data_IF_387561061435
#
_entry.id   IF_387561061435
#
_cell.length_a   1.000
_cell.length_b   1.000
_cell.length_c   1.000
_cell.angle_alpha   90.00
_cell.angle_beta   90.00
_cell.angle_gamma   90.00
#
_symmetry.space_group_name_H-M   'P 1'
#
loop_
_entity.id
_entity.type
_entity.pdbx_description
1 polymer ?
#
# COMPACT_ATOMS: atom_id res chain seq x y z
N UNK A 1 11.19 -4.66 -40.42
CA UNK A 1 9.85 -4.21 -39.96
C UNK A 1 9.71 -3.26 -39.70
N UNK A 2 9.09 -2.24 -40.20
CA UNK A 2 8.66 -0.71 -39.84
C UNK A 2 7.67 -0.66 -38.87
N UNK A 3 7.30 -0.51 -37.60
CA UNK A 3 6.74 -0.48 -36.72
C UNK A 3 5.58 1.11 -37.47
N UNK A 4 3.96 0.58 -37.40
CA UNK A 4 3.77 1.96 -38.14
C UNK A 4 3.76 3.11 -36.69
N UNK A 5 4.51 4.54 -37.91
CA UNK A 5 4.59 5.68 -37.48
C UNK A 5 3.21 6.08 -37.12
N UNK A 6 2.72 6.05 -36.21
CA UNK A 6 1.12 6.61 -35.13
C UNK A 6 1.32 7.95 -35.73
N UNK A 7 0.43 8.53 -36.47
CA UNK A 7 0.70 10.05 -36.82
C UNK A 7 0.16 10.88 -35.69
N UNK A 8 0.68 12.11 -35.58
CA UNK A 8 -0.12 13.34 -34.25
C UNK A 8 -1.76 13.17 -33.99
N UNK A 9 -2.36 13.49 -35.82
CA UNK A 9 -3.38 13.07 -35.53
C UNK A 9 -4.58 11.94 -35.13
N UNK A 10 -3.74 10.45 -34.75
CA UNK A 10 -4.22 9.06 -34.85
C UNK A 10 -3.85 9.18 -33.30
N UNK A 11 -2.83 9.75 -32.68
CA UNK A 11 -2.75 9.91 -31.20
C UNK A 11 -3.45 10.71 -30.47
N UNK A 12 -4.03 11.56 -31.23
CA UNK A 12 -5.37 12.52 -30.74
C UNK A 12 -6.18 11.93 -30.51
N UNK A 13 -6.87 11.15 -31.74
CA UNK A 13 -8.10 10.16 -31.44
C UNK A 13 -7.59 9.03 -30.37
N UNK A 14 -7.25 8.35 -30.35
CA UNK A 14 -6.77 7.40 -29.24
C UNK A 14 -7.07 8.04 -28.21
N UNK A 15 -6.01 9.22 -27.49
CA UNK A 15 -6.25 9.93 -26.51
C UNK A 15 -7.53 10.19 -25.97
N UNK A 16 -8.69 10.50 -26.95
CA UNK A 16 -9.36 10.97 -26.72
C UNK A 16 -10.64 9.59 -26.32
N UNK A 17 -10.49 8.75 -27.42
CA UNK A 17 -11.10 7.40 -27.26
C UNK A 17 -11.13 6.27 -25.66
N UNK A 18 -9.32 6.87 -25.43
CA UNK A 18 -9.13 6.50 -24.33
C UNK A 18 -9.41 7.34 -23.01
N UNK A 19 -9.50 8.46 -23.14
CA UNK A 19 -9.96 9.31 -21.65
C UNK A 19 -11.55 9.11 -21.28
N UNK A 20 -12.11 9.35 -22.08
CA UNK A 20 -13.60 8.66 -22.46
C UNK A 20 -13.61 7.34 -21.50
N UNK A 21 -12.58 6.12 -22.29
CA UNK A 21 -13.32 4.79 -21.70
C UNK A 21 -12.24 4.94 -19.98
N UNK A 22 -11.90 5.82 -20.00
CA UNK A 22 -10.95 5.68 -19.05
C UNK A 22 -12.09 6.36 -17.39
N UNK A 23 -12.87 7.67 -18.16
CA UNK A 23 -14.32 7.98 -17.21
C UNK A 23 -14.65 6.92 -17.27
N UNK A 24 -15.14 6.07 -17.94
CA UNK A 24 -16.56 5.17 -17.53
C UNK A 24 -15.70 3.88 -16.88
N UNK A 25 -14.28 3.33 -16.41
CA UNK A 25 -13.80 3.13 -15.33
C UNK A 25 -13.74 3.46 -14.37
N UNK A 26 -13.41 5.00 -14.11
CA UNK A 26 -13.55 5.35 -13.11
C UNK A 26 -14.81 5.37 -12.27
N UNK A 27 -15.78 6.03 -13.21
CA UNK A 27 -17.05 5.83 -12.58
C UNK A 27 -17.60 4.38 -11.86
N UNK A 28 -17.57 2.88 -12.75
CA UNK A 28 -17.08 1.65 -12.79
C UNK A 28 -16.38 1.46 -11.17
N UNK A 29 -15.07 1.63 -11.10
CA UNK A 29 -14.58 1.91 -9.60
C UNK A 29 -15.22 2.32 -8.21
N UNK A 30 -15.99 3.55 -9.00
CA UNK A 30 -16.21 4.50 -7.82
C UNK A 30 -17.58 3.26 -7.02
N UNK A 31 -18.16 3.06 -8.11
CA UNK A 31 -19.65 2.32 -7.70
C UNK A 31 -18.98 1.04 -7.30
N UNK A 32 -18.28 -0.15 -7.54
CA UNK A 32 -17.94 -0.79 -6.85
C UNK A 32 -17.25 -0.52 -5.47
N UNK A 33 -16.45 0.81 -5.26
CA UNK A 33 -15.99 0.65 -3.71
C UNK A 33 -16.83 1.13 -3.65
N UNK A 34 -17.85 2.12 -3.86
CA UNK A 34 -19.17 2.60 -2.44
C UNK A 34 -20.06 1.29 -2.35
N UNK A 35 -20.17 0.52 -3.15
CA UNK A 35 -21.21 -0.81 -2.81
C UNK A 35 -20.11 -1.63 -1.94
N UNK A 36 -19.09 -1.96 -1.87
CA UNK A 36 -18.22 -2.99 -1.25
C UNK A 36 -18.03 -1.90 0.52
N UNK A 37 -17.63 -1.01 0.68
CA UNK A 37 -17.69 0.04 1.36
C UNK A 37 -18.79 -0.02 2.70
N UNK A 38 -19.94 0.37 1.82
CA UNK A 38 -21.09 0.50 2.09
C UNK A 38 -21.87 -1.13 3.12
N UNK A 39 -20.68 -2.14 2.62
CA UNK A 39 -21.27 -4.03 2.68
C UNK A 39 -20.37 -3.84 3.95
N UNK A 40 -19.35 -3.87 3.98
CA UNK A 40 -18.19 -3.91 5.05
C UNK A 40 -18.32 -2.85 6.25
N UNK A 41 -18.85 -1.72 6.47
CA UNK A 41 -18.70 -0.91 7.43
C UNK A 41 -19.43 -1.56 8.78
N UNK A 42 -18.74 -1.83 9.67
CA UNK A 42 -19.11 -2.16 10.97
C UNK A 42 -18.63 -1.08 12.22
N UNK A 43 -19.29 -1.13 12.96
CA UNK A 43 -18.91 -0.26 14.05
C UNK A 43 -17.00 -0.19 14.18
N UNK A 44 -16.66 -1.24 13.91
CA UNK A 44 -15.08 -1.36 14.29
C UNK A 44 -14.23 -0.44 12.79
N UNK A 45 -13.72 0.20 13.14
CA UNK A 45 -12.73 0.51 11.68
C UNK A 45 -11.88 -0.39 11.66
N UNK A 46 -11.97 -1.40 10.18
CA UNK A 46 -11.25 -1.90 10.15
C UNK A 46 -10.97 -1.65 8.33
N UNK A 47 -9.52 -2.62 8.19
CA UNK A 47 -8.41 -2.06 7.04
C UNK A 47 -9.06 -2.05 5.78
N UNK A 48 -9.98 -3.33 5.72
CA UNK A 48 -10.81 -3.40 4.53
C UNK A 48 -11.76 -2.46 4.16
N UNK A 49 -12.65 -1.90 4.81
CA UNK A 49 -13.38 -0.73 4.61
C UNK A 49 -12.74 0.55 4.44
N UNK A 50 -11.53 0.31 4.75
CA UNK A 50 -10.39 1.97 4.02
C UNK A 50 -10.54 1.15 2.80
N UNK A 51 -9.92 0.58 2.23
CA UNK A 51 -9.27 0.27 1.16
C UNK A 51 -10.34 0.16 0.50
N UNK A 52 -12.01 -0.15 0.92
CA UNK A 52 -13.09 0.16 -0.05
C UNK A 52 -13.20 1.58 -0.28
N UNK A 53 -12.79 2.52 0.42
CA UNK A 53 -13.79 3.73 0.42
C UNK A 53 -12.22 4.13 -0.05
N UNK A 54 -11.03 3.82 -0.04
CA UNK A 54 -10.09 4.69 -0.77
C UNK A 54 -9.55 4.24 -1.99
N UNK A 55 -10.73 3.29 -2.94
CA UNK A 55 -10.75 2.87 -4.00
C UNK A 55 -11.98 3.83 -4.66
N UNK A 56 -12.41 4.27 -3.94
CA UNK A 56 -13.97 4.62 -4.46
C UNK A 56 -13.60 6.11 -4.71
N UNK A 57 -12.64 7.20 -3.55
CA UNK A 57 -12.29 8.05 -3.91
C UNK A 57 -11.06 7.97 -4.91
N UNK A 58 -10.23 7.53 -5.18
CA UNK A 58 -9.35 7.29 -6.25
C UNK A 58 -10.29 7.05 -7.52
N UNK A 59 -11.45 6.37 -7.72
CA UNK A 59 -12.24 6.22 -8.61
C UNK A 59 -12.64 8.04 -8.98
N UNK A 60 -13.20 8.26 -8.13
CA UNK A 60 -13.84 9.61 -8.39
C UNK A 60 -12.70 10.82 -9.40
N UNK A 61 -11.51 10.81 -8.63
CA UNK A 61 -10.01 11.45 -8.56
C UNK A 61 -10.10 11.00 -10.07
N UNK A 62 -10.03 9.65 -10.51
CA UNK A 62 -9.58 9.10 -11.93
C UNK A 62 -10.35 9.91 -12.74
N UNK A 63 -11.81 9.94 -12.37
CA UNK A 63 -13.01 10.81 -13.36
C UNK A 63 -12.35 12.09 -13.67
N UNK A 64 -12.20 13.06 -12.80
CA UNK A 64 -11.93 14.06 -12.59
C UNK A 64 -10.70 14.44 -13.30
N UNK A 65 -9.24 13.66 -13.79
CA UNK A 65 -8.41 13.60 -13.87
C UNK A 65 -8.39 13.64 -15.62
N UNK A 66 -8.69 12.45 -15.52
CA UNK A 66 -10.06 12.16 -17.18
C UNK A 66 -10.45 13.04 -17.94
N UNK A 67 -11.67 13.82 -17.13
CA UNK A 67 -12.02 14.68 -17.49
C UNK A 67 -10.93 16.07 -17.96
N UNK A 68 -9.83 16.59 -17.11
CA UNK A 68 -9.28 17.67 -17.19
C UNK A 68 -8.37 17.24 -18.93
N UNK A 69 -7.96 15.75 -18.66
CA UNK A 69 -7.36 14.81 -20.22
C UNK A 69 -8.54 15.58 -21.24
N UNK A 70 -9.95 15.24 -21.19
CA UNK A 70 -10.44 15.62 -21.99
C UNK A 70 -10.84 16.90 -22.86
N UNK A 71 -10.80 18.10 -21.76
CA UNK A 71 -11.16 19.26 -21.91
C UNK A 71 -9.51 19.71 -22.58
N UNK A 72 -8.42 19.31 -22.42
CA UNK A 72 -7.40 19.47 -22.74
C UNK A 72 -6.73 18.89 -24.03
N UNK A 73 -7.55 18.07 -24.59
CA UNK A 73 -7.61 17.39 -26.07
C UNK A 73 -8.08 18.13 -26.95
N UNK A 74 -9.20 19.05 -26.68
CA UNK A 74 -10.51 19.78 -27.37
C UNK A 74 -9.68 21.51 -27.02
N UNK A 75 -8.88 21.94 -26.34
CA UNK A 75 -8.50 23.01 -25.98
C UNK A 75 -7.60 23.50 -27.00
N UNK A 76 -7.56 24.06 -28.53
CA UNK A 76 -7.25 24.86 -29.25
C UNK A 76 -6.02 26.13 -28.83
N UNK A 77 -6.24 27.03 -27.72
CA UNK A 77 -5.32 27.73 -26.91
C UNK A 77 -4.60 26.62 -25.51
N UNK A 78 -3.86 27.21 -25.59
CA UNK A 78 -2.89 27.21 -24.35
C UNK A 78 -2.84 25.08 -23.75
N UNK A 79 -3.41 24.65 -24.90
CA UNK A 79 -3.43 23.16 -24.98
C UNK A 79 -1.84 21.98 -24.26
N UNK A 80 -0.88 23.01 -24.58
CA UNK A 80 0.02 21.96 -24.09
C UNK A 80 0.26 22.21 -22.15
N UNK A 81 0.00 22.86 -21.69
CA UNK A 81 -0.23 23.34 -20.18
C UNK A 81 -1.08 22.20 -19.80
N UNK A 82 -2.19 22.22 -20.18
CA UNK A 82 -3.20 21.10 -19.95
C UNK A 82 -3.01 20.19 -20.22
N UNK A 83 -2.34 19.52 -21.25
CA UNK A 83 -2.09 18.24 -21.68
C UNK A 83 -0.46 17.77 -20.86
N UNK A 84 -0.24 19.02 -20.29
CA UNK A 84 1.12 18.48 -19.09
C UNK A 84 0.43 18.59 -17.34
N UNK A 85 -0.51 19.08 -17.19
CA UNK A 85 -0.97 18.98 -16.39
C UNK A 85 -1.66 17.42 -16.38
N UNK A 86 -2.50 17.35 -16.74
CA UNK A 86 -3.00 16.30 -17.63
C UNK A 86 -2.02 14.67 -17.40
N UNK A 87 -0.81 14.92 -17.78
CA UNK A 87 0.18 13.96 -17.85
C UNK A 87 0.62 13.75 -16.16
N UNK A 88 0.69 15.09 -15.33
CA UNK A 88 1.56 14.93 -14.10
C UNK A 88 0.13 13.88 -13.37
N UNK A 89 -1.24 14.36 -13.38
CA UNK A 89 -2.15 13.88 -12.81
C UNK A 89 -2.25 12.57 -12.97
N UNK A 90 -2.26 12.26 -14.05
CA UNK A 90 -2.36 10.72 -14.76
C UNK A 90 -1.13 9.55 -14.14
N UNK A 91 0.27 10.44 -13.88
CA UNK A 91 1.06 9.71 -13.28
C UNK A 91 0.95 9.81 -11.69
N UNK A 92 0.47 10.40 -11.48
CA UNK A 92 0.45 10.66 -9.68
C UNK A 92 -0.53 9.56 -9.54
N UNK A 93 -1.85 9.81 -10.36
CA UNK A 93 -2.91 8.65 -10.21
C UNK A 93 -2.68 7.47 -10.56
N UNK A 94 -1.91 7.14 -11.13
CA UNK A 94 -1.34 6.02 -11.71
C UNK A 94 -0.39 4.65 -10.62
N UNK A 95 0.17 5.64 -10.05
CA UNK A 95 0.83 5.00 -8.59
C UNK A 95 -0.21 5.10 -7.86
N UNK A 96 -1.04 5.53 -7.51
CA UNK A 96 -1.97 5.35 -6.42
C UNK A 96 -2.82 3.80 -7.13
N UNK A 97 -3.25 4.25 -7.84
CA UNK A 97 -4.32 3.18 -8.55
C UNK A 97 -3.57 1.91 -8.40
N UNK A 98 -2.37 1.58 -8.84
CA UNK A 98 -1.45 0.52 -9.29
C UNK A 98 -2.02 -0.14 -7.60
N UNK A 99 -1.23 0.29 -6.38
CA UNK A 99 -1.15 -0.21 -5.43
C UNK A 99 -2.34 -0.73 -4.70
N UNK A 100 -3.66 0.16 -5.19
CA UNK A 100 -5.30 -0.14 -4.86
C UNK A 100 -5.74 -1.80 -5.61
N UNK A 101 -5.27 -1.52 -6.95
CA UNK A 101 -5.76 -2.74 -7.82
C UNK A 101 -4.61 -3.90 -7.65
N UNK A 102 -3.88 -3.73 -7.14
CA UNK A 102 -3.02 -5.06 -6.22
C UNK A 102 -3.87 -5.60 -5.06
N UNK A 103 -4.15 -4.22 -4.14
CA UNK A 103 -4.89 -4.85 -3.10
C UNK A 103 -6.02 -5.20 -3.32
N UNK A 104 -6.57 -4.80 -4.26
CA UNK A 104 -8.03 -5.61 -4.77
C UNK A 104 -7.90 -6.73 -5.37
N UNK A 105 -6.69 -7.08 -6.15
CA UNK A 105 -6.56 -8.76 -6.25
C UNK A 105 -6.17 -9.69 -5.37
N UNK A 106 -5.61 -9.30 -4.63
CA UNK A 106 -5.02 -9.73 -3.39
C UNK A 106 -6.00 -10.47 -2.06
N UNK A 107 -6.64 -9.00 -1.91
CA UNK A 107 -8.32 -9.10 -1.32
C UNK A 107 -8.75 -10.33 -1.10
N UNK A 108 -9.04 -11.06 -2.27
CA UNK A 108 -9.36 -12.35 -1.46
C UNK A 108 -8.91 -13.83 -0.65
N UNK A 109 -7.24 -13.30 -0.54
CA UNK A 109 -7.00 -14.67 0.12
C UNK A 109 -6.89 -13.88 2.11
N UNK A 110 -7.06 -12.79 1.39
CA UNK A 110 -6.94 -12.03 3.26
C UNK A 110 -8.40 -11.89 3.60
N UNK A 111 -9.40 -11.82 2.75
CA UNK A 111 -10.72 -11.68 3.72
C UNK A 111 -11.54 -12.71 3.97
N UNK A 112 -10.98 -13.72 3.86
CA UNK A 112 -11.63 -15.16 4.27
C UNK A 112 -11.26 -15.07 6.22
N UNK A 113 -9.45 -14.44 6.36
CA UNK A 113 -9.42 -14.67 7.68
C UNK A 113 -10.27 -13.36 8.39
N UNK A 114 -10.37 -12.01 7.60
CA UNK A 114 -10.99 -11.00 8.21
C UNK A 114 -12.62 -11.43 8.50
N UNK A 115 -13.19 -11.71 7.55
CA UNK A 115 -14.87 -12.27 7.45
C UNK A 115 -14.89 -13.42 8.21
N UNK A 116 -13.94 -14.11 8.60
CA UNK A 116 -14.20 -15.10 9.58
C UNK A 116 -13.97 -14.59 11.27
N UNK A 117 -13.56 -13.44 11.59
CA UNK A 117 -13.53 -12.59 12.67
C UNK A 117 -14.62 -11.47 12.71
N UNK A 118 -15.12 -11.66 11.96
CA UNK A 118 -16.32 -10.05 11.55
C UNK A 118 -17.30 -10.54 11.38
N UNK A 119 -17.61 -11.90 11.25
CA UNK A 119 -18.81 -12.49 10.74
C UNK A 119 -20.05 -12.08 11.71
N UNK A 120 -19.54 -12.32 12.57
CA UNK A 120 -21.35 -11.94 13.86
C UNK A 120 -21.64 -10.22 14.13
N UNK A 121 -20.39 -9.46 13.33
CA UNK A 121 -20.77 -8.05 13.51
C UNK A 121 -21.33 -7.40 12.29
N UNK A 122 -21.22 -8.17 10.82
CA UNK A 122 -21.52 -7.62 10.10
C UNK A 122 -22.50 -7.43 9.48
N UNK A 123 -23.35 -6.15 8.66
CA UNK A 123 -24.86 -6.00 8.48
C UNK A 123 -24.67 -6.90 7.18
N UNK A 124 -24.23 -7.59 6.44
CA UNK A 124 -24.18 -8.27 5.45
C UNK A 124 -25.09 -9.78 5.51
N UNK A 125 -25.11 -10.29 7.19
CA UNK A 125 -25.99 -11.37 6.96
C UNK A 125 -27.60 -10.86 6.72
N UNK A 126 -27.97 -9.64 7.12
CA UNK A 126 -29.41 -8.92 6.94
C UNK A 126 -29.90 -9.07 5.35
N UNK A 127 -28.60 -9.02 4.39
CA UNK A 127 -28.88 -9.13 3.14
C UNK A 127 -29.03 -10.54 2.19
N UNK A 128 -30.17 -10.98 1.12
CA UNK A 128 -30.58 -11.63 1.06
C UNK A 128 -29.06 -12.57 0.26
N UNK A 129 -28.31 -12.17 -0.27
CA UNK A 129 -27.62 -12.41 -1.16
C UNK A 129 -26.28 -13.00 -0.24
N UNK A 130 -26.21 -13.06 1.14
CA UNK A 130 -25.24 -12.73 2.16
C UNK A 130 -25.71 -14.14 3.24
N UNK A 131 -27.06 -14.74 3.43
CA UNK A 131 -27.17 -15.26 4.18
C UNK A 131 -26.63 -16.66 5.38
N UNK A 132 -25.11 -16.90 4.34
CA UNK A 132 -24.23 -17.71 4.70
C UNK A 132 -23.12 -17.20 4.82
N UNK A 133 -22.05 -17.66 5.46
CA UNK A 133 -20.44 -17.84 5.25
C UNK A 133 -20.00 -17.69 3.81
N UNK A 134 -20.39 -19.07 3.29
CA UNK A 134 -19.52 -19.32 1.45
C UNK A 134 -19.85 -18.91 0.70
N UNK A 135 -21.61 -17.68 0.67
CA UNK A 135 -22.31 -17.14 -0.11
C UNK A 135 -21.81 -15.32 -0.08
N UNK A 136 -21.25 -15.15 1.74
CA UNK A 136 -20.62 -13.80 1.71
C UNK A 136 -19.27 -13.93 1.03
N UNK A 137 -18.86 -14.79 1.77
CA UNK A 137 -17.49 -14.47 1.30
C UNK A 137 -17.11 -14.82 -0.78
N UNK A 138 -18.26 -15.60 -1.50
CA UNK A 138 -17.75 -15.26 -2.45
C UNK A 138 -18.55 -14.31 -3.38
N UNK A 139 -19.43 -13.62 -2.58
CA UNK A 139 -20.16 -12.33 -3.01
C UNK A 139 -18.60 -11.21 -3.14
N UNK A 140 -18.08 -11.11 -1.63
CA UNK A 140 -16.86 -10.09 -1.54
C UNK A 140 -15.36 -10.49 -2.04
N UNK A 141 -15.38 -11.67 -2.18
CA UNK A 141 -14.00 -11.98 -3.10
C UNK A 141 -14.50 -11.65 -4.98
N UNK A 142 -15.43 -11.75 -5.32
CA UNK A 142 -15.97 -11.49 -6.88
C UNK A 142 -15.95 -10.31 -6.91
N UNK A 143 -16.48 -9.36 -5.92
CA UNK A 143 -16.45 -8.13 -6.26
C UNK A 143 -14.79 -7.41 -6.37
N UNK A 144 -14.01 -7.98 -5.19
CA UNK A 144 -12.47 -7.29 -4.77
C UNK A 144 -12.02 -7.92 -6.40
N UNK A 145 -12.11 -9.02 -7.02
CA UNK A 145 -11.58 -9.63 -7.86
C UNK A 145 -12.02 -8.53 -9.25
N UNK A 146 -13.43 -8.23 -9.07
CA UNK A 146 -13.47 -7.28 -10.41
C UNK A 146 -13.31 -5.64 -10.10
N UNK A 147 -12.75 -5.36 -9.41
CA UNK A 147 -12.76 -4.03 -8.66
C UNK A 147 -11.12 -4.03 -9.46
N UNK A 148 -10.01 -5.28 -9.06
CA UNK A 148 -9.05 -5.59 -9.91
C UNK A 148 -8.67 -5.49 -10.69
N UNK A 149 -9.74 -6.31 -12.08
CA UNK A 149 -9.70 -6.41 -13.22
C UNK A 149 -10.00 -4.92 -14.02
N UNK A 150 -10.70 -4.59 -13.36
CA UNK A 150 -11.31 -2.61 -13.72
C UNK A 150 -10.16 -1.84 -13.64
N UNK A 151 -9.61 -2.10 -12.20
CA UNK A 151 -8.21 -1.22 -12.13
C UNK A 151 -7.22 -1.34 -12.83
N UNK A 152 -6.56 -2.90 -13.27
CA UNK A 152 -5.69 -3.11 -14.21
C UNK A 152 -5.72 -2.57 -15.99
N UNK A 153 -7.53 -2.87 -16.42
CA UNK A 153 -7.23 -2.12 -17.70
C UNK A 153 -7.40 -0.57 -17.43
N UNK A 154 -8.14 0.69 -16.05
CA UNK A 154 -7.55 1.59 -16.09
C UNK A 154 -5.77 1.94 -15.75
N UNK A 155 -5.23 1.09 -15.33
CA UNK A 155 -4.08 1.18 -15.94
C UNK A 155 -3.54 1.10 -17.16
N UNK A 156 -3.55 0.09 -17.81
CA UNK A 156 -3.76 0.37 -19.22
C UNK A 156 -3.83 1.03 -20.51
N UNK A 157 -4.66 1.54 -19.65
CA UNK A 157 -5.44 2.66 -20.44
C UNK A 157 -4.51 3.93 -20.05
N UNK A 158 -4.05 4.16 -18.85
CA UNK A 158 -3.34 5.37 -18.28
C UNK A 158 -1.58 5.30 -19.07
N UNK A 159 -1.37 3.77 -18.95
CA UNK A 159 -0.71 3.65 -19.87
C UNK A 159 0.13 4.35 -21.17
N UNK A 160 -1.13 3.70 -22.03
CA UNK A 160 -1.37 4.22 -23.60
C UNK A 160 -1.49 5.22 -23.80
N UNK A 161 -2.52 5.97 -22.88
CA UNK A 161 -2.40 8.16 -22.69
C UNK A 161 -1.02 8.11 -22.64
N UNK A 162 -1.00 8.08 -21.67
CA UNK A 162 1.16 8.31 -21.29
C UNK A 162 2.00 8.70 -22.70
N UNK A 163 1.76 7.49 -23.40
CA UNK A 163 2.79 6.71 -23.91
C UNK A 163 2.09 7.67 -25.62
N UNK A 164 1.04 8.43 -25.89
CA UNK A 164 0.48 9.07 -26.42
C UNK A 164 0.90 11.04 -26.35
N UNK A 165 0.69 10.76 -25.10
CA UNK A 165 0.94 12.30 -24.71
C UNK A 165 2.17 12.52 -25.09
N UNK A 166 3.45 11.53 -24.64
CA UNK A 166 4.88 11.64 -24.97
C UNK A 166 5.45 12.41 -26.38
N UNK A 167 4.44 11.28 -27.01
CA UNK A 167 4.67 11.47 -28.69
C UNK A 167 4.12 12.50 -29.13
N UNK A 168 3.01 13.04 -28.89
CA UNK A 168 2.31 14.37 -29.36
C UNK A 168 3.50 16.05 -28.60
N UNK A 169 3.95 15.66 -27.30
CA UNK A 169 4.57 16.77 -26.64
C UNK A 169 5.98 17.31 -27.05
N UNK A 170 6.27 16.62 -27.32
CA UNK A 170 7.66 16.01 -27.73
C UNK A 170 8.64 16.00 -26.65
N UNK A 171 9.54 14.90 -26.71
CA UNK A 171 10.38 14.64 -25.17
C UNK A 171 11.28 15.79 -24.71
N UNK A 172 11.73 17.03 -25.23
CA UNK A 172 12.60 17.71 -24.29
C UNK A 172 12.06 18.86 -23.79
N UNK A 173 11.05 19.54 -24.03
CA UNK A 173 9.76 20.14 -23.79
C UNK A 173 9.53 19.48 -22.08
N UNK A 174 8.71 18.40 -22.36
CA UNK A 174 8.74 17.87 -21.30
C UNK A 174 9.18 17.45 -20.25
N UNK A 175 10.59 16.85 -20.93
CA UNK A 175 11.74 16.58 -19.66
C UNK A 175 11.66 17.73 -19.02
N UNK A 176 11.70 18.57 -19.49
CA UNK A 176 12.45 19.93 -18.60
C UNK A 176 11.44 20.39 -17.74
N UNK A 177 10.06 20.59 -17.57
CA UNK A 177 9.38 20.97 -16.95
C UNK A 177 8.98 19.22 -15.94
N UNK A 178 9.19 18.58 -16.46
CA UNK A 178 8.63 17.08 -15.73
C UNK A 178 9.64 17.11 -14.25
N UNK A 179 10.98 16.76 -14.84
CA UNK A 179 12.08 17.07 -13.77
C UNK A 179 11.71 18.16 -12.61
N UNK A 180 11.11 18.97 -12.84
CA UNK A 180 10.92 20.35 -11.83
C UNK A 180 9.71 19.95 -11.03
N UNK A 181 8.72 19.60 -11.45
CA UNK A 181 7.42 19.33 -10.79
C UNK A 181 8.02 17.84 -10.13
N UNK A 182 8.02 16.78 -10.65
CA UNK A 182 8.84 15.43 -10.04
C UNK A 182 9.78 16.18 -8.42
N UNK A 183 10.56 16.52 -9.14
CA UNK A 183 11.45 16.75 -7.70
C UNK A 183 10.69 18.04 -6.60
N UNK A 184 9.58 18.71 -7.02
CA UNK A 184 9.09 19.64 -6.01
C UNK A 184 8.18 18.45 -5.48
N UNK A 185 7.57 17.23 -6.09
CA UNK A 185 6.78 16.19 -5.29
C UNK A 185 7.64 15.70 -4.30
N UNK A 186 9.46 15.33 -4.61
CA UNK A 186 9.89 14.75 -4.08
C UNK A 186 10.36 15.38 -2.33
N UNK A 187 10.36 16.64 -2.61
CA UNK A 187 10.75 17.71 -1.71
C UNK A 187 9.25 17.60 -0.94
N UNK A 188 8.22 17.56 -0.97
CA UNK A 188 7.18 17.53 -0.22
C UNK A 188 7.06 16.16 0.50
N UNK A 189 7.17 15.32 -0.69
CA UNK A 189 7.45 13.36 0.34
C UNK A 189 8.16 13.47 1.14
N UNK A 190 9.40 14.44 0.78
CA UNK A 190 10.64 14.14 2.22
C UNK A 190 9.97 15.36 3.26
N UNK A 191 9.60 16.03 3.49
CA UNK A 191 9.48 17.02 4.24
C UNK A 191 8.31 15.75 5.09
N UNK A 192 7.05 15.43 4.79
CA UNK A 192 6.27 14.44 5.66
C UNK A 192 6.97 14.01 6.05
N UNK A 193 8.23 12.58 5.20
CA UNK A 193 8.81 11.45 5.64
C UNK A 193 9.35 12.20 7.64
N UNK A 194 9.76 13.11 6.98
CA UNK A 194 11.22 13.76 7.95
C UNK A 194 9.98 13.94 9.18
N UNK A 195 8.76 14.70 8.90
CA UNK A 195 8.35 15.46 10.21
C UNK A 195 7.60 14.12 10.87
N UNK A 196 7.05 12.87 9.83
CA UNK A 196 6.71 11.79 10.68
C UNK A 196 7.29 10.82 11.31
N UNK A 197 8.88 10.77 10.74
CA UNK A 197 9.65 10.20 11.50
C UNK A 197 10.09 11.04 12.91
N UNK A 198 10.03 12.35 12.97
CA UNK A 198 10.04 12.64 13.92
C UNK A 198 9.36 12.93 15.25
N UNK A 199 7.81 12.61 14.37
CA UNK A 199 7.02 12.63 15.36
C UNK A 199 6.88 11.23 16.14
N UNK A 200 6.58 9.97 15.23
CA UNK A 200 6.52 8.84 15.83
C UNK A 200 7.89 8.60 16.57
N UNK A 201 9.03 9.08 16.98
CA UNK A 201 9.98 9.50 17.47
C UNK A 201 9.72 9.96 19.15
N UNK A 202 8.65 11.24 18.78
CA UNK A 202 8.23 12.30 20.20
C UNK A 202 7.46 11.20 20.67
N UNK A 203 6.28 10.43 20.23
CA UNK A 203 5.02 9.98 21.05
C UNK A 203 5.11 8.29 21.13
N UNK A 204 6.92 7.77 21.08
CA UNK A 204 6.88 6.49 21.42
C UNK A 204 5.65 5.59 20.69
N UNK A 205 5.14 6.11 19.80
CA UNK A 205 4.63 5.23 18.76
C UNK A 205 4.93 4.18 18.34
N UNK A 206 6.29 3.88 18.23
CA UNK A 206 6.89 2.59 17.72
C UNK A 206 7.31 2.32 19.52
N UNK A 207 6.58 2.12 20.39
CA UNK A 207 7.12 1.02 21.56
C UNK A 207 7.73 -0.57 21.42
N UNK A 208 8.80 -0.77 21.94
CA UNK A 208 9.48 -2.39 21.71
C UNK A 208 10.51 -1.98 21.03
N UNK A 209 11.63 -0.99 21.10
CA UNK A 209 12.87 -1.09 20.72
C UNK A 209 13.00 -0.51 18.98
N UNK A 210 12.10 -0.36 18.02
CA UNK A 210 12.45 0.40 16.77
C UNK A 210 12.66 1.46 16.61
N UNK A 211 13.19 2.38 17.66
CA UNK A 211 13.53 4.12 17.19
C UNK A 211 14.44 3.88 16.00
N UNK A 212 15.44 2.72 16.02
CA UNK A 212 15.99 2.26 14.40
C UNK A 212 15.34 3.32 13.63
N UNK A 213 13.94 2.29 13.48
CA UNK A 213 13.11 2.71 12.50
C UNK A 213 12.70 4.03 11.66
N UNK A 214 12.11 5.09 13.21
CA UNK A 214 12.08 6.06 13.07
C UNK A 214 13.31 7.19 12.39
N UNK A 215 14.37 6.88 13.02
CA UNK A 215 15.88 7.50 12.26
C UNK A 215 15.74 7.14 11.06
N UNK A 216 16.10 5.60 11.06
CA UNK A 216 15.49 6.01 9.17
C UNK A 216 15.34 6.41 8.35
N UNK A 217 13.57 6.43 8.90
CA UNK A 217 12.51 7.44 8.04
C UNK A 217 13.17 8.70 8.11
N UNK A 218 13.85 9.29 9.53
CA UNK A 218 14.43 10.87 9.01
C UNK A 218 15.45 11.22 8.05
N UNK A 219 16.41 9.87 8.28
CA UNK A 219 17.68 10.19 7.00
C UNK A 219 17.50 9.76 5.97
N UNK A 220 16.00 8.95 5.42
CA UNK A 220 15.60 8.86 3.62
C UNK A 220 14.97 10.00 3.87
N UNK A 221 14.25 10.61 4.44
CA UNK A 221 13.70 11.82 4.35
C UNK A 221 14.55 12.89 3.91
N UNK A 222 15.59 13.43 4.55
CA UNK A 222 17.11 14.43 4.60
C UNK A 222 17.58 13.94 3.24
N UNK A 223 17.82 12.78 2.59
CA UNK A 223 18.62 12.34 1.39
C UNK A 223 18.01 12.49 0.17
N UNK A 224 16.68 12.10 0.36
CA UNK A 224 15.55 12.47 -0.41
C UNK A 224 15.46 13.73 -0.81
N UNK A 225 15.56 15.23 0.51
CA UNK A 225 15.09 16.14 0.42
C UNK A 225 16.40 16.85 -0.62
N UNK A 226 17.46 16.71 0.17
CA UNK A 226 18.84 16.78 -0.60
C UNK A 226 18.87 16.35 -2.26
N UNK A 227 18.89 15.51 -2.67
CA UNK A 227 18.68 15.51 -4.04
C UNK A 227 17.46 15.57 -4.73
N UNK A 228 16.37 15.96 -4.22
CA UNK A 228 15.41 16.72 -5.32
C UNK A 228 15.71 18.02 -4.87
N UNK A 229 16.59 18.58 -3.97
CA UNK A 229 17.23 19.38 -4.17
C UNK A 229 17.93 20.03 -5.41
N UNK A 230 18.82 19.13 -5.36
CA UNK A 230 20.33 19.21 -6.50
C UNK A 230 19.07 18.88 -7.64
N UNK A 231 18.15 18.29 -8.22
CA UNK A 231 17.23 18.21 -9.43
C UNK A 231 17.03 19.06 -9.42
N UNK A 232 15.84 19.93 -8.48
CA UNK A 232 14.74 20.99 -9.23
C UNK A 232 16.23 22.20 -9.51
N UNK A 233 17.30 22.31 -8.86
CA UNK A 233 18.22 23.46 -8.90
C UNK A 233 18.87 23.34 -10.11
N UNK A 234 19.39 22.15 -10.57
CA UNK A 234 20.45 21.41 -11.69
C UNK A 234 18.92 22.15 -13.03
N UNK A 235 17.99 21.77 -12.87
CA UNK A 235 16.70 22.09 -13.96
C UNK A 235 16.92 23.40 -14.14
N UNK A 236 16.30 24.45 -13.23
CA UNK A 236 16.37 25.38 -13.10
C UNK A 236 17.95 26.34 -13.51
N UNK A 237 18.91 26.24 -13.18
CA UNK A 237 20.77 26.49 -13.27
C UNK A 237 20.99 26.09 -14.52
N UNK A 238 20.48 25.20 -15.36
CA UNK A 238 20.85 24.46 -16.24
C UNK A 238 22.19 24.01 -15.80
N UNK A 239 22.98 23.40 -14.57
CA UNK A 239 24.31 23.19 -14.27
C UNK A 239 24.45 21.92 -14.77
N UNK A 240 25.14 21.49 -15.21
CA UNK A 240 25.40 19.98 -15.77
C UNK A 240 26.12 18.97 -14.94
N UNK A 241 27.10 19.38 -13.85
CA UNK A 241 27.11 19.60 -12.68
C UNK A 241 26.15 18.88 -11.43
N UNK A 242 24.97 19.79 -11.07
CA UNK A 242 24.53 19.23 -9.84
C UNK A 242 23.54 18.51 -10.79
N UNK A 243 23.38 18.36 -12.27
CA UNK A 243 22.30 17.22 -13.46
C UNK A 243 23.14 15.89 -12.91
N UNK A 244 24.40 16.33 -13.20
CA UNK A 244 25.19 14.71 -12.61
C UNK A 244 25.26 14.02 -11.01
N UNK A 245 25.55 15.11 -10.48
CA UNK A 245 25.40 14.50 -8.46
C UNK A 245 24.03 14.18 -8.36
N UNK A 246 23.13 14.50 -9.09
CA UNK A 246 21.61 13.88 -9.21
C UNK A 246 20.98 12.76 -9.38
N UNK A 247 21.62 12.85 -11.33
CA UNK A 247 22.09 11.53 -11.69
C UNK A 247 22.67 9.95 -11.06
N UNK A 248 23.60 10.96 -10.47
CA UNK A 248 24.06 9.49 -9.51
C UNK A 248 23.65 8.95 -8.38
N UNK A 249 22.53 10.66 -7.67
CA UNK A 249 21.86 9.65 -6.30
C UNK A 249 20.66 8.97 -7.03
N UNK A 250 19.98 9.55 -7.94
CA UNK A 250 18.71 8.47 -8.90
C UNK A 250 19.78 6.85 -8.83
N UNK A 251 20.68 6.52 -9.84
CA UNK A 251 21.41 5.46 -10.38
C UNK A 251 21.42 4.78 -8.36
N UNK A 252 22.35 5.78 -7.59
CA UNK A 252 22.16 4.73 -6.43
C UNK A 252 20.94 4.06 -5.76
N UNK A 253 20.02 4.84 -5.41
CA UNK A 253 18.40 4.92 -5.22
C UNK A 253 17.85 4.02 -5.73
N UNK A 254 17.92 3.60 -7.38
CA UNK A 254 17.83 2.73 -8.39
C UNK A 254 18.56 1.22 -7.83
N UNK A 255 19.44 1.41 -7.53
CA UNK A 255 19.76 0.26 -7.03
C UNK A 255 19.85 -0.30 -5.55
N UNK A 256 19.66 0.81 -4.79
CA UNK A 256 18.78 -0.12 -2.98
C UNK A 256 17.67 -0.38 -3.36
N UNK A 257 16.67 -0.03 -4.08
CA UNK A 257 15.09 0.16 -4.85
C UNK A 257 14.94 -1.22 -5.20
N UNK A 258 15.95 -1.68 -5.70
CA UNK A 258 15.86 -2.98 -6.71
C UNK A 258 16.50 -4.15 -6.06
N UNK A 259 17.62 -3.80 -5.33
CA UNK A 259 18.30 -4.43 -3.69
C UNK A 259 16.69 -4.99 -3.05
N UNK A 260 15.99 -4.15 -2.77
CA UNK A 260 15.08 -4.28 -1.73
C UNK A 260 13.90 -5.12 -2.09
N UNK A 261 13.55 -4.66 -3.53
CA UNK A 261 12.85 -5.35 -4.08
C UNK A 261 13.02 -7.20 -3.90
N UNK A 262 13.70 -7.25 -4.49
CA UNK A 262 14.60 -8.50 -4.70
C UNK A 262 14.56 -9.73 -3.20
N UNK A 263 15.16 -8.87 -2.03
CA UNK A 263 14.66 -9.36 -0.87
C UNK A 263 13.64 -9.87 -0.54
N UNK A 264 12.79 -8.18 -0.11
CA UNK A 264 11.64 -8.42 -0.37
C UNK A 264 10.71 -9.94 -0.90
N UNK A 265 10.95 -10.29 -2.19
CA UNK A 265 10.26 -11.37 -2.40
C UNK A 265 10.83 -12.69 -2.23
N UNK A 266 11.90 -12.48 -2.51
CA UNK A 266 12.90 -13.75 -1.87
C UNK A 266 12.65 -13.83 -0.17
N UNK A 267 12.59 -13.27 0.33
CA UNK A 267 12.14 -13.51 1.83
C UNK A 267 10.72 -13.89 1.89
N UNK A 268 9.55 -13.24 1.14
CA UNK A 268 8.03 -13.77 0.62
C UNK A 268 8.27 -15.38 0.35
N UNK A 269 8.61 -15.56 -0.27
CA UNK A 269 8.83 -17.38 -0.62
C UNK A 269 9.63 -18.10 -0.22
N UNK A 270 11.04 -17.61 0.18
CA UNK A 270 11.79 -18.65 0.63
C UNK A 270 12.03 -18.75 2.58
N UNK A 271 11.63 -17.80 2.81
CA UNK A 271 11.81 -17.33 4.60
C UNK A 271 10.83 -16.93 5.61
N UNK A 272 9.66 -17.17 4.57
CA UNK A 272 8.36 -16.83 5.75
C UNK A 272 8.34 -17.54 6.93
N UNK A 273 8.06 -18.87 6.33
CA UNK A 273 7.79 -20.47 6.58
C UNK A 273 9.22 -20.77 7.94
N UNK A 274 10.42 -20.74 7.84
CA UNK A 274 11.15 -20.87 8.86
C UNK A 274 10.94 -19.99 10.12
N UNK A 275 10.73 -18.67 9.40
CA UNK A 275 10.86 -17.27 10.22
C UNK A 275 9.34 -17.58 10.98
N UNK A 276 8.28 -17.95 10.61
CA UNK A 276 7.33 -18.20 11.14
C UNK A 276 6.97 -19.75 12.47
N UNK A 277 7.87 -20.40 11.95
CA UNK A 277 8.04 -21.51 12.56
C UNK A 277 9.14 -21.53 13.76
N UNK A 278 10.13 -20.50 13.90
CA UNK A 278 10.99 -20.19 14.92
C UNK A 278 10.08 -19.30 15.74
N UNK A 279 9.69 -18.51 15.53
CA UNK A 279 8.93 -16.98 16.26
C UNK A 279 7.71 -17.51 17.08
N UNK A 280 6.46 -18.61 16.06
CA UNK A 280 5.29 -18.96 16.42
C UNK A 280 4.87 -18.10 15.72
N UNK A 281 3.54 -18.43 15.24
CA UNK A 281 2.08 -17.81 14.70
C UNK A 281 1.72 -16.78 15.33
N UNK A 282 1.25 -16.94 16.85
CA UNK A 282 0.49 -16.80 18.14
C UNK A 282 1.68 -15.72 17.97
N UNK A 283 2.83 -15.76 18.65
CA UNK A 283 3.61 -14.04 18.73
C UNK A 283 3.88 -13.48 17.49
N UNK A 284 4.18 -13.61 16.15
CA UNK A 284 3.59 -12.42 15.34
C UNK A 284 2.60 -11.82 15.40
N UNK A 285 1.59 -12.73 15.39
CA UNK A 285 0.19 -11.97 15.64
C UNK A 285 0.58 -10.91 16.54
N UNK A 286 0.42 -11.35 17.82
CA UNK A 286 0.50 -10.42 18.66
C UNK A 286 1.62 -9.57 18.94
N UNK A 287 2.56 -9.41 18.52
CA UNK A 287 3.63 -8.27 18.07
C UNK A 287 3.06 -7.58 16.84
N UNK A 288 2.34 -7.90 15.87
CA UNK A 288 1.82 -7.35 14.80
C UNK A 288 0.37 -6.57 14.93
N UNK A 289 0.10 -7.16 16.13
CA UNK A 289 -1.23 -6.49 16.91
C UNK A 289 -2.62 -6.80 15.80
N UNK A 290 -2.53 -8.14 15.56
CA UNK A 290 -3.64 -8.36 14.49
C UNK A 290 -4.77 -8.35 14.82
N UNK A 291 -5.77 -7.90 14.12
CA UNK A 291 -7.22 -8.11 14.46
C UNK A 291 -7.24 -9.20 15.04
N UNK A 292 -8.58 -9.52 15.90
CA UNK A 292 -8.90 -10.48 16.45
C UNK A 292 -7.96 -11.48 17.54
N UNK A 293 -6.50 -10.90 17.37
CA UNK A 293 -5.77 -11.77 18.92
C UNK A 293 -6.63 -10.87 19.98
N UNK A 294 -6.98 -11.81 21.14
CA UNK A 294 -7.52 -11.38 22.24
C UNK A 294 -6.84 -11.59 23.33
N UNK A 295 -5.67 -12.18 23.20
CA UNK A 295 -4.55 -12.28 24.15
C UNK A 295 -2.99 -11.95 24.37
N UNK A 296 -3.14 -10.53 23.63
CA UNK A 296 -1.72 -9.86 23.87
C UNK A 296 -1.68 -9.41 24.98
N UNK A 297 -1.21 -9.93 26.06
CA UNK A 297 -1.01 -9.63 27.28
C UNK A 297 0.61 -9.18 27.53
N UNK A 298 1.53 -8.62 26.56
CA UNK A 298 3.03 -8.43 26.50
C UNK A 298 2.86 -6.86 26.96
N UNK A 299 2.39 -6.48 27.32
CA UNK A 299 2.52 -5.05 28.40
C UNK A 299 1.52 -4.97 30.14
N UNK A 300 0.40 -6.35 30.08
CA UNK A 300 -0.09 -6.29 30.95
C UNK A 300 -0.13 -8.07 31.56
N UNK A 301 0.37 -8.10 32.80
CA UNK A 301 0.43 -9.60 32.92
C UNK A 301 -0.63 -10.23 33.63
N UNK A 302 -0.84 -11.59 32.83
CA UNK A 302 -2.20 -12.57 32.25
C UNK A 302 -2.98 -12.74 33.83
N UNK A 303 -3.98 -12.75 34.25
CA UNK A 303 -4.95 -13.08 35.68
C UNK A 303 -4.26 -14.75 36.02
N UNK A 304 -3.99 -15.31 35.05
CA UNK A 304 -3.54 -16.91 35.49
C UNK A 304 -4.92 -17.58 35.01
N UNK A 305 -4.92 -19.08 34.83
CA UNK A 305 -5.92 -19.98 35.01
C UNK A 305 -5.43 -20.98 35.82
N UNK A 306 -6.74 -21.73 36.75
CA UNK A 306 -6.66 -22.60 37.63
C UNK A 306 -7.75 -23.77 37.19
N UNK A 307 -7.67 -24.78 37.43
CA UNK A 307 -9.02 -26.07 37.56
C UNK A 307 -9.60 -26.20 38.27
N UNK A 308 -11.29 -25.39 38.32
CA UNK A 308 -12.20 -25.49 39.36
C UNK A 308 -12.71 -26.80 39.33
N UNK A 309 -12.67 -27.68 38.72
CA UNK A 309 -13.11 -28.93 38.95
C UNK A 309 -12.77 -30.04 37.26
N UNK A 310 -12.90 -30.77 37.50
CA UNK A 310 -12.29 -31.75 36.15
C UNK A 310 -12.77 -31.32 34.89
N UNK A 311 -11.87 -30.98 34.20
CA UNK A 311 -12.39 -30.02 32.84
C UNK A 311 -12.81 -28.94 33.06
N UNK A 312 -13.31 -28.37 34.14
CA UNK A 312 -13.66 -26.78 34.15
C UNK A 312 -12.75 -25.84 34.67
N UNK A 313 -12.23 -24.82 33.83
CA UNK A 313 -11.21 -23.59 34.21
C UNK A 313 -11.92 -22.90 34.68
N UNK A 314 -11.20 -21.80 35.35
CA UNK A 314 -11.38 -20.44 35.61
C UNK A 314 -10.44 -19.52 35.40
N UNK A 315 -10.40 -17.94 35.58
CA UNK A 315 -9.29 -16.91 34.97
C UNK A 315 -9.73 -16.21 36.59
N UNK A 316 -8.25 -15.20 36.71
CA UNK A 316 -8.35 -14.57 37.79
C UNK A 316 -7.56 -14.91 39.04
N UNK A 317 -6.43 -16.21 39.20
CA UNK A 317 -6.02 -16.55 40.29
C UNK A 317 -5.41 -15.55 40.52
N UNK A 318 -4.50 -14.83 39.90
CA UNK A 318 -4.17 -13.85 40.50
C UNK A 318 -4.23 -12.52 41.57
N UNK A 319 -5.45 -12.75 41.99
CA UNK A 319 -6.51 -12.13 42.83
C UNK A 319 -6.71 -13.12 43.93
N UNK A 320 -6.84 -14.84 43.52
CA UNK A 320 -6.92 -15.42 45.09
C UNK A 320 -5.93 -15.58 46.03
N UNK A 321 -4.28 -15.16 45.48
CA UNK A 321 -3.03 -15.43 46.65
C UNK A 321 -3.24 -15.08 47.53
N UNK A 322 -4.30 -14.02 48.34
CA UNK A 322 -4.49 -12.82 49.38
C UNK A 322 -5.58 -13.80 49.76
N UNK A 323 -5.45 -14.52 50.91
CA UNK A 323 -6.18 -14.75 52.07
C UNK A 323 -6.42 -16.42 52.17
N UNK A 324 -5.78 -16.94 52.81
CA UNK A 324 -5.89 -18.59 53.59
C UNK A 324 -5.24 -19.53 52.89
N UNK A 325 -4.17 -19.61 53.79
CA UNK A 325 -2.99 -21.06 53.55
C UNK A 325 -3.82 -22.35 53.97
N UNK A 326 -5.32 -22.78 52.89
CA UNK A 326 -5.04 -24.13 53.51
C UNK A 326 -5.83 -24.66 51.95
N UNK A 327 -5.77 -24.03 50.48
CA UNK A 327 -5.88 -25.03 49.64
C UNK A 327 -5.18 -24.46 48.72
N UNK A 328 -3.98 -24.42 47.91
CA UNK A 328 -3.29 -24.15 47.02
C UNK A 328 -3.83 -25.17 46.01
N UNK A 329 -4.74 -24.73 45.13
CA UNK A 329 -4.84 -25.04 43.78
C UNK A 329 -3.67 -24.41 43.09
N UNK A 330 -3.30 -25.23 42.33
CA UNK A 330 -2.37 -24.89 41.15
C UNK A 330 -2.45 -23.69 40.10
N UNK A 331 -2.17 -22.67 40.42
CA UNK A 331 -2.77 -21.41 39.45
C UNK A 331 -1.47 -21.52 38.11
N UNK A 332 -1.72 -21.24 37.19
CA UNK A 332 -1.18 -21.29 36.20
C UNK A 332 -0.96 -19.88 35.77
N UNK A 333 0.05 -18.63 36.06
CA UNK A 333 0.06 -17.79 35.83
C UNK A 333 0.56 -17.38 34.66
N UNK A 334 1.09 -18.48 33.69
CA UNK A 334 1.66 -18.48 32.71
C UNK A 334 0.31 -18.58 31.15
N UNK A 335 -0.91 -19.01 31.34
CA UNK A 335 -1.72 -19.36 30.89
C UNK A 335 -3.21 -18.35 31.10
N UNK A 336 -4.22 -18.40 29.82
CA UNK A 336 -5.41 -17.73 30.13
C UNK A 336 -6.40 -18.78 29.59
N UNK A 337 -7.88 -17.79 29.37
CA UNK A 337 -8.35 -18.48 28.69
C UNK A 337 -9.30 -18.19 27.69
N UNK A 338 -9.18 -18.84 26.57
CA UNK A 338 -9.48 -18.05 25.63
C UNK A 338 -11.18 -18.93 24.83
N UNK A 339 -12.08 -18.18 24.48
CA UNK A 339 -13.01 -18.94 23.83
C UNK A 339 -12.76 -19.81 22.44
N UNK A 340 -12.92 -20.75 22.63
CA UNK A 340 -13.27 -21.79 21.47
C UNK A 340 -13.55 -21.64 20.10
N UNK A 341 -13.45 -21.05 19.04
CA UNK A 341 -14.04 -20.80 18.07
C UNK A 341 -14.69 -22.00 17.59
N UNK A 342 -14.36 -23.24 17.72
CA UNK A 342 -15.35 -24.42 17.50
C UNK A 342 -16.96 -24.66 18.14
N UNK A 343 -16.47 -24.05 19.43
CA UNK A 343 -17.54 -24.52 20.41
C UNK A 343 -17.58 -23.07 21.28
N UNK A 344 -19.04 -22.80 21.20
CA UNK A 344 -19.21 -21.17 21.95
C UNK A 344 -19.37 -21.32 23.27
N UNK A 345 -19.17 -22.38 23.72
CA UNK A 345 -19.38 -22.72 25.43
C UNK A 345 -18.16 -23.53 26.40
N UNK A 346 -17.08 -23.74 24.99
CA UNK A 346 -16.07 -24.18 25.42
C UNK A 346 -14.59 -23.20 25.55
N UNK A 347 -13.93 -23.28 26.44
CA UNK A 347 -12.44 -22.06 26.67
C UNK A 347 -11.50 -22.86 26.72
N UNK A 348 -10.61 -22.74 25.48
CA UNK A 348 -9.48 -23.52 25.40
C UNK A 348 -8.18 -22.56 26.67
N UNK A 349 -7.48 -23.80 26.75
CA UNK A 349 -6.18 -23.48 27.81
C UNK A 349 -5.28 -22.90 27.11
N UNK A 350 -4.61 -21.43 26.85
CA UNK A 350 -3.72 -20.69 25.92
C UNK A 350 -2.81 -20.66 26.83
N UNK A 351 -1.25 -20.76 26.46
CA UNK A 351 -0.25 -19.52 26.66
C UNK A 351 -0.77 -18.15 26.31
N UNK A 352 -0.12 -17.62 27.92
CA UNK A 352 -0.27 -15.75 27.50
C UNK A 352 0.73 -15.58 26.54
N UNK A 353 0.29 -13.99 26.38
CA UNK A 353 1.40 -13.61 24.87
C UNK A 353 0.55 -13.98 23.50
N UNK A 354 0.04 -15.04 23.10
CA UNK A 354 -0.46 -15.61 22.31
C UNK A 354 -1.79 -15.55 21.71
N UNK A 355 -1.55 -15.05 20.39
CA UNK A 355 -2.85 -15.65 19.67
C UNK A 355 -3.21 -16.96 19.06
N UNK A 356 -4.17 -17.56 19.83
CA UNK A 356 -4.53 -18.81 19.22
C UNK A 356 -5.19 -19.07 17.83
N UNK A 357 -6.37 -18.22 17.91
CA UNK A 357 -6.94 -17.37 16.56
C UNK A 357 -6.62 -17.44 15.46
N UNK A 358 -4.69 -17.61 15.56
CA UNK A 358 -4.25 -16.88 14.24
C UNK A 358 -3.32 -18.31 14.06
N UNK A 359 -3.68 -18.89 12.78
CA UNK A 359 -2.87 -20.61 12.75
C UNK A 359 -1.73 -20.59 11.69
N UNK A 360 -0.82 -20.98 11.76
CA UNK A 360 0.55 -20.71 11.04
C UNK A 360 0.47 -20.31 9.67
N UNK A 361 -0.46 -20.99 8.98
CA UNK A 361 -0.92 -21.04 7.55
C UNK A 361 -1.21 -19.54 7.11
N UNK A 362 -2.25 -18.79 8.16
CA UNK A 362 -3.00 -17.30 7.55
C UNK A 362 -2.02 -16.37 8.36
N UNK A 363 -0.97 -16.39 9.07
CA UNK A 363 0.29 -15.98 9.15
C UNK A 363 1.18 -15.47 8.20
N UNK A 364 1.34 -16.71 7.67
CA UNK A 364 2.30 -16.97 6.57
C UNK A 364 1.90 -16.06 5.50
N UNK A 365 0.43 -16.36 5.46
CA UNK A 365 -0.39 -16.13 3.94
C UNK A 365 -0.19 -14.14 4.29
N UNK A 366 -0.28 -13.46 5.35
CA UNK A 366 -0.17 -12.20 5.73
C UNK A 366 0.90 -11.62 5.64
N UNK A 367 1.73 -12.17 6.14
CA UNK A 367 2.99 -11.90 5.94
C UNK A 367 3.81 -11.77 4.37
N UNK A 368 3.55 -12.98 3.86
CA UNK A 368 3.64 -12.92 2.44
C UNK A 368 2.78 -11.90 1.44
N UNK A 369 1.85 -11.79 1.75
CA UNK A 369 0.93 -10.97 0.96
C UNK A 369 1.49 -9.08 1.39
N UNK A 370 1.92 -8.95 2.51
CA UNK A 370 2.82 -8.08 2.83
C UNK A 370 3.80 -7.63 2.19
N UNK A 371 4.73 -8.45 1.63
CA UNK A 371 6.22 -8.37 1.83
C UNK A 371 6.05 -8.53 -0.29
N UNK A 372 5.09 -9.35 -0.45
CA UNK A 372 4.76 -9.24 -1.56
C UNK A 372 4.47 -7.68 -2.69
N UNK A 373 3.64 -6.82 -1.47
CA UNK A 373 2.98 -5.45 -1.58
C UNK A 373 4.52 -5.18 -1.44
N UNK A 374 5.26 -5.05 -0.60
CA UNK A 374 6.32 -4.00 -0.49
C UNK A 374 7.38 -4.27 -1.85
N UNK A 375 7.54 -5.36 -2.17
CA UNK A 375 8.22 -5.23 -3.24
C UNK A 375 7.95 -4.94 -4.46
N UNK A 376 6.30 -4.92 -4.63
CA UNK A 376 5.55 -4.13 -5.91
C UNK A 376 5.54 -3.13 -5.93
N UNK A 377 5.46 -2.10 -4.67
CA UNK A 377 5.85 -0.77 -4.21
C UNK A 377 7.34 -0.50 -4.90
N UNK A 378 8.30 -1.16 -4.37
CA UNK A 378 9.71 -0.84 -4.38
C UNK A 378 10.24 -0.88 -6.45
N UNK A 379 9.33 -2.07 -6.56
CA UNK A 379 9.26 -1.97 -8.28
C UNK A 379 8.75 -1.07 -8.51
N UNK A 380 7.51 0.04 -8.42
CA UNK A 380 6.76 1.07 -8.97
C UNK A 380 7.94 2.13 -9.10
N UNK A 381 8.43 2.49 -7.49
CA UNK A 381 9.26 3.47 -7.22
C UNK A 381 10.60 2.68 -7.89
N UNK A 382 11.10 2.21 -8.37
CA UNK A 382 12.37 2.01 -9.09
C UNK A 382 12.34 2.27 -10.84
N UNK A 383 10.71 1.95 -11.28
CA UNK A 383 10.71 2.27 -12.58
C UNK A 383 10.32 4.05 -12.46
N UNK A 384 9.65 4.57 -11.52
CA UNK A 384 9.83 5.85 -11.39
C UNK A 384 10.82 6.58 -11.41
N UNK A 385 11.69 6.28 -10.80
CA UNK A 385 13.35 6.42 -10.56
C UNK A 385 13.97 6.43 -11.90
N UNK A 386 14.03 5.30 -12.32
CA UNK A 386 14.33 4.54 -13.74
C UNK A 386 14.29 6.20 -14.82
N UNK A 387 12.94 6.48 -15.15
CA UNK A 387 12.06 7.47 -16.13
C UNK A 387 12.74 8.85 -15.71
N UNK A 388 12.93 9.05 -14.20
CA UNK A 388 13.85 10.62 -13.62
C UNK A 388 14.79 10.58 -13.74
N UNK A 389 15.77 9.46 -13.86
CA UNK A 389 17.21 9.12 -14.31
C UNK A 389 17.88 9.31 -15.69
N UNK A 390 16.78 8.87 -16.97
CA UNK A 390 16.45 9.33 -18.01
C UNK A 390 16.20 10.43 -18.35
N UNK A 391 15.37 11.02 -18.25
CA UNK A 391 14.85 12.85 -18.01
C UNK A 391 16.32 13.62 -17.57
N UNK A 392 17.05 13.10 -16.49
CA UNK A 392 17.84 13.76 -16.23
C UNK A 392 19.02 13.75 -16.97
N UNK A 393 19.24 12.56 -17.69
CA UNK A 393 20.29 12.09 -18.80
C UNK A 393 20.12 13.14 -19.69
N UNK A 394 18.86 12.77 -20.43
CA UNK A 394 18.25 13.68 -21.47
C UNK A 394 18.72 15.09 -21.28
N UNK A 395 18.07 15.54 -20.65
CA UNK A 395 18.42 16.98 -20.29
C UNK A 395 19.81 17.63 -20.04
N UNK A 396 20.68 16.55 -19.30
CA UNK A 396 22.03 17.09 -19.38
C UNK A 396 22.80 16.73 -21.07
N UNK A 397 22.55 15.90 -21.59
CA UNK A 397 22.90 15.83 -23.09
C UNK A 397 22.35 17.15 -23.70
N UNK A 398 20.96 17.14 -24.10
CA UNK A 398 21.08 18.47 -24.87
C UNK A 398 21.08 20.01 -24.38
N UNK A 399 21.44 19.52 -23.12
CA UNK A 399 22.54 21.02 -22.82
C UNK A 399 23.59 20.73 -23.32
N UNK A 400 24.26 19.64 -23.29
CA UNK A 400 25.90 19.61 -24.18
C UNK A 400 25.69 20.30 -25.60
N UNK A 401 24.63 20.01 -26.76
CA UNK A 401 24.69 19.90 -27.64
C UNK A 401 24.64 21.53 -27.88
N UNK A 402 23.84 22.69 -27.13
CA UNK A 402 23.03 23.61 -27.36
C UNK A 402 24.70 24.92 -26.94
N UNK A 403 25.97 24.14 -26.24
CA UNK A 403 26.96 24.86 -25.81
C UNK A 403 27.74 24.65 -26.95
N UNK A 404 28.09 23.46 -27.98
CA UNK A 404 28.61 23.70 -29.58
C UNK A 404 28.01 24.07 -30.44
N UNK A 405 26.57 25.02 -30.03
CA UNK A 405 25.98 25.21 -31.65
C UNK A 405 26.63 26.96 -31.48
N UNK A 406 26.56 27.71 -30.63
CA UNK A 406 27.07 28.79 -29.80
C UNK A 406 28.20 29.32 -29.77
N UNK A 407 29.33 28.35 -29.86
CA UNK A 407 30.97 28.94 -29.95
C UNK A 407 30.98 28.42 -31.60
#
# INVERSE_FOLDING_TARGET
MGSPIMTVRTCRRVVQVVTVMSMLVGCAIAYFGIVVASSMSSTAESSSSVTAVMLATCGIVYVAVSMVGFCGVLATKERLQFLMIYFYATLLVSVVFLVFTYMALVAPSSIVTWLKLHWSTLPLRHRPCCRTFDNARAFVSTRYSMLGVLGAAGIASLVMTLVCIVKIASVPVVMRHMLSVVNAMFIVAATVAIVYGLHAKGYDALDGGWDWLAWLLVGVGIAMFVLALFGFAGSRIKSRSLLLVYAAGLAWTLIVLCVGATSAFYYATSHVNSWTEAVGAGDVACSGHLYGCSNCTTMLPCPGVYEASPGRWATDCNAVVRQDDSFQTPCDVAKTLVANPASSTAFDVVPCGKCPEWNVADVQAFVGASLHLVGILAIMMSCCVAVALAGALVLRRSLARYQTESI
#
